data_IF_393375499354
#
_entry.id   IF_393375499354
#
_cell.length_a   1.000
_cell.length_b   1.000
_cell.length_c   1.000
_cell.angle_alpha   90.00
_cell.angle_beta   90.00
_cell.angle_gamma   90.00
#
_symmetry.space_group_name_H-M   'P 1'
#
loop_
_entity.id
_entity.type
_entity.pdbx_description
1 polymer ?
#
# COMPACT_ATOMS: atom_id res chain seq x y z
N UNK A 1 5.55 -2.86 14.20
CA UNK A 1 4.58 -1.08 14.20
C UNK A 1 4.99 -0.27 13.94
N UNK A 2 5.20 0.44 13.12
CA UNK A 2 5.43 1.72 13.07
C UNK A 2 5.27 2.59 13.30
N UNK A 3 6.22 3.65 14.28
CA UNK A 3 5.50 4.42 15.24
C UNK A 3 5.78 5.78 14.84
N UNK A 4 5.10 6.47 14.47
CA UNK A 4 5.62 8.44 14.31
C UNK A 4 6.23 8.85 15.81
N UNK A 5 6.95 8.86 15.90
CA UNK A 5 7.76 9.42 16.87
C UNK A 5 8.15 10.93 16.70
N UNK A 6 7.34 11.74 17.04
CA UNK A 6 7.65 12.89 16.54
C UNK A 6 8.87 13.46 17.80
N UNK A 7 9.91 14.46 17.50
CA UNK A 7 11.03 14.44 18.23
C UNK A 7 11.36 15.89 17.95
N UNK A 8 11.89 16.29 19.17
CA UNK A 8 12.40 17.93 19.39
C UNK A 8 13.54 17.85 18.44
N UNK A 9 14.11 18.59 17.75
CA UNK A 9 15.42 19.31 16.84
C UNK A 9 16.37 19.60 17.75
N UNK A 10 16.57 20.06 19.30
CA UNK A 10 17.11 20.06 20.54
C UNK A 10 18.11 18.78 19.99
N UNK A 11 19.81 19.22 20.73
CA UNK A 11 20.64 18.35 20.95
C UNK A 11 20.41 17.02 21.70
N UNK A 12 19.15 17.06 22.29
CA UNK A 12 18.49 15.79 23.23
C UNK A 12 17.63 14.81 22.76
N UNK A 13 16.92 15.56 21.63
CA UNK A 13 16.28 14.84 20.72
C UNK A 13 14.79 14.04 21.42
N UNK A 14 14.42 14.45 22.56
CA UNK A 14 13.68 14.36 23.42
C UNK A 14 12.11 13.91 22.46
N UNK A 15 11.76 12.82 22.47
CA UNK A 15 10.22 12.13 22.19
C UNK A 15 9.31 13.51 22.61
N UNK A 16 8.72 13.63 21.68
CA UNK A 16 7.51 14.99 21.82
C UNK A 16 6.62 14.62 21.65
N UNK A 17 5.87 13.88 21.62
CA UNK A 17 4.44 13.12 20.68
C UNK A 17 4.99 11.39 20.18
N UNK A 18 4.02 10.02 20.21
CA UNK A 18 3.93 9.02 19.51
C UNK A 18 3.10 8.03 19.56
N UNK A 19 2.50 8.38 18.24
CA UNK A 19 1.48 7.34 18.21
C UNK A 19 1.87 6.08 17.17
N UNK A 20 1.20 5.00 17.22
CA UNK A 20 1.14 3.94 15.92
C UNK A 20 0.27 4.20 14.84
N UNK A 21 1.29 4.27 13.85
CA UNK A 21 0.44 3.99 12.74
C UNK A 21 0.01 3.00 12.59
N UNK A 22 -1.39 2.29 12.34
CA UNK A 22 -1.94 1.25 12.45
C UNK A 22 -1.90 0.73 10.51
N UNK A 23 -1.32 0.08 10.35
CA UNK A 23 -1.43 -0.49 9.14
C UNK A 23 -0.60 -0.02 8.01
N UNK A 24 0.28 0.70 8.44
CA UNK A 24 1.45 1.23 7.53
C UNK A 24 2.40 -0.83 7.76
N UNK A 25 2.66 -0.94 6.47
CA UNK A 25 3.88 -1.33 6.00
C UNK A 25 5.64 -1.05 6.87
N UNK A 26 5.77 -2.12 7.26
CA UNK A 26 6.97 -1.67 7.68
C UNK A 26 8.16 -1.73 6.06
N UNK A 27 7.61 -2.88 5.44
CA UNK A 27 8.36 -3.37 4.47
C UNK A 27 8.10 -3.11 2.44
N UNK A 28 8.42 -2.66 1.73
CA UNK A 28 7.59 -2.69 0.36
C UNK A 28 8.64 -3.04 -0.74
N UNK A 29 7.94 -3.35 -1.91
CA UNK A 29 8.94 -4.23 -3.09
C UNK A 29 9.67 -2.63 -3.84
N UNK A 30 10.76 -2.91 -4.34
CA UNK A 30 11.80 -2.05 -5.01
C UNK A 30 11.69 -1.16 -6.49
N UNK A 31 10.82 -2.76 -6.81
CA UNK A 31 10.46 -2.64 -8.40
C UNK A 31 9.56 -1.47 -8.31
N UNK A 32 8.62 -0.61 -7.02
CA UNK A 32 7.66 0.33 -7.27
C UNK A 32 7.99 1.44 -6.84
N UNK A 33 9.37 1.56 -5.94
CA UNK A 33 10.08 2.97 -5.83
C UNK A 33 10.20 3.75 -7.20
N UNK A 34 10.00 3.22 -8.49
CA UNK A 34 10.18 3.76 -9.17
C UNK A 34 8.97 4.65 -9.58
N UNK A 35 7.97 3.87 -8.97
CA UNK A 35 6.16 4.37 -9.25
C UNK A 35 6.20 5.76 -8.36
N UNK A 36 7.09 6.23 -7.21
CA UNK A 36 7.50 7.33 -6.10
C UNK A 36 7.67 8.79 -7.52
N UNK A 37 8.28 8.35 -8.59
CA UNK A 37 8.66 8.95 -9.50
C UNK A 37 7.30 9.78 -10.10
N UNK A 38 5.99 9.07 -10.42
CA UNK A 38 4.83 9.42 -11.36
C UNK A 38 3.95 10.44 -10.23
N UNK A 39 4.33 10.02 -9.07
CA UNK A 39 3.74 11.42 -8.05
C UNK A 39 4.79 12.61 -7.68
N UNK A 40 5.92 12.59 -8.77
CA UNK A 40 6.90 14.22 -8.52
C UNK A 40 7.65 13.80 -7.41
N UNK A 41 7.65 12.61 -6.86
CA UNK A 41 8.81 12.23 -5.63
C UNK A 41 9.99 11.73 -6.62
N UNK A 42 11.23 12.34 -5.57
CA UNK A 42 12.72 11.97 -6.27
C UNK A 42 13.38 11.56 -5.05
N UNK A 43 14.30 9.95 -5.49
CA UNK A 43 14.69 9.17 -5.08
C UNK A 43 15.80 8.66 -5.58
N UNK A 44 16.79 8.47 -4.51
CA UNK A 44 18.08 7.55 -5.27
C UNK A 44 17.23 6.21 -5.01
N UNK A 45 18.63 5.69 -5.88
CA UNK A 45 18.02 3.92 -6.30
C UNK A 45 19.24 3.68 -5.38
N UNK A 46 18.14 2.30 -4.09
CA UNK A 46 19.16 1.44 -3.33
C UNK A 46 19.89 0.30 -3.68
N UNK A 47 20.52 -0.26 -3.39
CA UNK A 47 21.42 -1.17 -3.65
C UNK A 47 22.82 -1.76 -2.77
N UNK A 48 23.67 -2.46 -2.83
CA UNK A 48 24.54 -2.84 -2.13
C UNK A 48 25.93 -2.42 -2.29
N UNK A 49 25.85 -1.43 -2.99
CA UNK A 49 27.23 -0.04 -3.12
C UNK A 49 27.25 0.95 -2.10
N UNK A 50 29.06 1.34 -2.06
CA UNK A 50 28.53 2.62 -0.81
C UNK A 50 27.63 3.09 -0.91
N UNK A 51 26.96 3.58 0.35
CA UNK A 51 26.30 4.73 0.32
C UNK A 51 25.07 4.71 -0.32
N UNK A 52 24.60 3.36 -0.94
CA UNK A 52 23.27 2.86 -1.63
C UNK A 52 22.12 2.21 -0.45
N UNK A 53 22.41 1.66 0.74
CA UNK A 53 21.62 1.08 1.83
C UNK A 53 20.38 1.55 2.18
N UNK A 54 20.44 2.71 2.34
CA UNK A 54 19.74 4.17 2.52
C UNK A 54 19.54 5.16 1.83
N UNK A 55 18.21 5.86 1.31
CA UNK A 55 18.11 6.75 0.44
C UNK A 55 16.51 7.48 0.88
N UNK A 56 16.41 8.64 0.26
CA UNK A 56 15.10 9.36 1.06
C UNK A 56 14.84 10.07 -0.37
N UNK A 57 13.26 9.27 -0.16
CA UNK A 57 12.32 10.12 -1.01
C UNK A 57 11.68 11.63 -1.32
N UNK A 58 12.12 12.58 -1.62
CA UNK A 58 11.70 13.66 -1.39
C UNK A 58 10.33 14.43 -2.29
N UNK A 59 9.80 15.40 -2.17
CA UNK A 59 8.89 16.19 -2.95
C UNK A 59 8.33 17.35 -2.49
N UNK A 60 8.63 18.49 -3.35
CA UNK A 60 8.11 19.60 -3.04
C UNK A 60 6.50 19.47 -2.44
N UNK A 61 6.09 20.59 -1.77
CA UNK A 61 5.09 20.73 -1.10
C UNK A 61 4.79 22.57 -0.65
N UNK A 62 3.28 22.92 -0.96
CA UNK A 62 2.89 24.29 -0.69
C UNK A 62 3.95 25.30 -1.49
N UNK A 63 3.46 25.01 -2.83
CA UNK A 63 4.06 26.33 -3.74
C UNK A 63 5.80 25.74 -4.04
N UNK A 64 6.32 25.25 -3.44
CA UNK A 64 7.82 24.82 -3.42
C UNK A 64 8.51 25.23 -2.09
N UNK A 65 7.70 25.62 -1.27
CA UNK A 65 7.93 26.72 0.13
C UNK A 65 8.41 25.05 1.02
N UNK A 66 8.11 24.20 1.14
CA UNK A 66 8.07 22.87 2.09
C UNK A 66 8.88 21.73 0.83
N UNK A 67 9.36 20.62 1.78
CA UNK A 67 9.58 19.60 1.56
C UNK A 67 9.18 18.54 2.41
N UNK A 68 8.31 17.72 1.92
CA UNK A 68 8.29 16.05 2.78
C UNK A 68 9.31 15.57 2.05
N UNK A 69 10.19 14.30 3.02
CA UNK A 69 11.34 13.38 2.84
C UNK A 69 10.65 12.41 3.62
N UNK A 70 10.33 11.17 2.56
CA UNK A 70 10.79 9.80 3.30
C UNK A 70 11.74 8.81 3.34
N UNK A 71 11.57 8.35 4.11
CA UNK A 71 13.35 7.04 4.36
C UNK A 71 12.77 6.63 3.95
N UNK A 72 13.72 5.43 3.52
CA UNK A 72 13.65 4.12 3.03
C UNK A 72 15.13 3.35 2.91
N UNK A 73 14.98 1.61 3.39
CA UNK A 73 16.58 1.36 3.37
C UNK A 73 16.23 -0.53 3.13
N UNK A 74 17.07 -0.65 2.29
CA UNK A 74 17.60 -1.95 1.89
C UNK A 74 17.28 -2.91 3.24
N UNK A 75 16.17 -4.21 2.65
CA UNK A 75 16.19 -5.12 3.17
C UNK A 75 17.60 -6.00 3.09
N UNK A 76 18.19 -6.61 3.86
CA UNK A 76 18.90 -7.24 3.51
C UNK A 76 18.76 -8.60 2.69
N UNK A 77 19.64 -8.61 1.62
CA UNK A 77 19.44 -9.85 0.28
C UNK A 77 19.09 -11.08 0.59
N UNK A 78 18.89 -12.22 0.04
CA UNK A 78 19.10 -13.37 0.63
C UNK A 78 20.26 -14.40 0.22
N UNK A 79 21.38 -13.61 0.06
CA UNK A 79 22.57 -14.39 0.04
C UNK A 79 23.75 -13.12 -0.52
N UNK A 80 25.66 -13.51 0.21
CA UNK A 80 26.07 -12.95 -0.42
C UNK A 80 26.79 -12.13 -1.62
N UNK A 81 25.97 -13.17 -2.51
CA UNK A 81 25.86 -12.69 -3.74
C UNK A 81 24.97 -11.98 -4.78
N UNK A 82 24.01 -11.64 -4.11
CA UNK A 82 22.88 -11.41 -4.47
C UNK A 82 22.48 -9.91 -4.33
N UNK A 83 23.03 -9.83 -5.49
CA UNK A 83 23.11 -7.45 -5.57
C UNK A 83 21.45 -7.06 -6.22
N UNK A 84 20.51 -7.61 -6.47
CA UNK A 84 19.55 -7.11 -6.70
C UNK A 84 18.69 -6.69 -5.59
N UNK A 85 17.66 -5.90 -5.63
CA UNK A 85 17.39 -4.88 -4.86
C UNK A 85 15.65 -5.94 -4.75
N UNK A 86 15.17 -6.42 -3.78
CA UNK A 86 13.96 -6.75 -3.77
C UNK A 86 12.99 -6.19 -2.80
N UNK A 87 13.48 -5.87 -1.69
CA UNK A 87 12.80 -5.06 -0.76
C UNK A 87 13.30 -4.46 -0.34
N UNK A 88 12.25 -2.81 0.21
CA UNK A 88 13.54 -1.80 1.39
C UNK A 88 11.89 -1.58 2.41
N UNK A 89 13.08 -1.54 3.60
CA UNK A 89 12.11 -0.96 4.66
C UNK A 89 11.75 0.47 4.38
N UNK A 90 10.78 1.22 5.10
CA UNK A 90 10.60 2.29 5.33
C UNK A 90 10.32 2.75 6.80
N UNK A 91 10.82 4.35 6.61
CA UNK A 91 10.71 4.87 7.88
C UNK A 91 9.98 5.80 8.09
N UNK A 92 10.59 7.18 8.77
CA UNK A 92 10.02 8.56 9.14
C UNK A 92 10.34 9.51 8.05
N UNK A 93 8.85 9.93 8.00
CA UNK A 93 8.80 11.75 7.18
C UNK A 93 9.03 12.66 8.06
N UNK A 94 10.31 13.33 7.40
CA UNK A 94 10.75 14.95 7.85
C UNK A 94 10.31 15.71 7.13
N UNK A 95 9.85 17.15 7.40
CA UNK A 95 9.69 18.47 6.98
C UNK A 95 10.63 19.46 6.54
N UNK A 96 11.15 19.57 5.90
CA UNK A 96 11.85 21.21 5.67
C UNK A 96 10.92 22.38 4.97
N UNK A 97 11.60 23.32 5.45
CA UNK A 97 10.86 24.68 4.99
C UNK A 97 12.44 25.29 3.82
N UNK A 98 12.05 26.54 3.01
CA UNK A 98 12.85 26.42 2.21
C UNK A 98 13.36 27.92 2.84
N UNK A 99 13.91 28.53 3.16
CA UNK A 99 14.74 29.67 3.38
C UNK A 99 15.10 30.63 2.49
N UNK A 100 15.17 30.33 1.28
CA UNK A 100 15.74 31.36 -0.11
C UNK A 100 16.86 30.13 -0.92
N UNK A 101 17.43 29.65 0.06
CA UNK A 101 18.73 29.36 -0.40
C UNK A 101 19.15 27.60 0.12
N UNK A 102 18.85 26.96 1.16
CA UNK A 102 18.66 26.08 1.57
C UNK A 102 17.50 25.31 2.39
N UNK A 103 17.00 24.06 2.57
CA UNK A 103 16.18 23.27 3.15
C UNK A 103 16.60 23.06 4.90
N UNK A 104 15.72 23.75 5.65
CA UNK A 104 15.86 24.11 7.04
C UNK A 104 14.74 22.72 7.57
N UNK A 105 15.80 21.72 8.23
CA UNK A 105 14.39 21.27 9.32
C UNK A 105 13.31 21.73 10.08
N UNK A 106 12.07 21.51 10.00
CA UNK A 106 11.02 22.09 10.12
C UNK A 106 10.26 20.97 11.37
N UNK A 107 9.83 21.77 12.70
CA UNK A 107 8.53 20.50 13.68
C UNK A 107 7.51 20.86 12.69
N UNK A 108 6.99 19.06 12.78
CA UNK A 108 5.70 18.80 12.16
C UNK A 108 4.82 20.20 12.60
N UNK A 109 5.07 20.05 14.04
CA UNK A 109 3.76 21.26 14.31
C UNK A 109 4.07 22.98 13.47
N UNK A 110 4.93 23.33 13.01
CA UNK A 110 4.59 24.90 12.05
C UNK A 110 4.77 24.05 10.91
N UNK A 111 4.70 22.72 10.30
CA UNK A 111 4.13 22.72 8.67
C UNK A 111 2.75 22.82 8.65
N UNK A 112 2.40 23.61 7.67
CA UNK A 112 1.00 23.76 7.50
C UNK A 112 0.05 22.53 7.39
N UNK A 113 -1.21 22.31 7.55
CA UNK A 113 -1.99 21.20 7.66
C UNK A 113 -2.46 20.87 6.37
N UNK A 114 -2.54 21.83 5.30
CA UNK A 114 -2.68 21.25 4.20
C UNK A 114 -1.37 20.27 3.27
N UNK A 115 0.08 21.07 3.55
CA UNK A 115 1.33 20.91 3.07
C UNK A 115 1.27 18.99 3.76
N UNK A 116 1.09 18.88 5.33
CA UNK A 116 1.18 17.69 5.70
C UNK A 116 0.42 16.76 5.44
N UNK A 117 -1.39 17.22 5.08
CA UNK A 117 -2.25 16.05 5.11
C UNK A 117 -1.66 15.26 3.57
N UNK A 118 -1.29 16.41 2.93
CA UNK A 118 -1.02 15.96 1.08
C UNK A 118 0.31 15.17 1.19
N UNK A 119 1.20 15.76 1.88
CA UNK A 119 2.14 14.51 1.88
C UNK A 119 1.95 13.18 2.46
N UNK A 120 1.14 13.07 3.87
CA UNK A 120 1.20 12.00 4.25
C UNK A 120 0.25 11.06 3.50
N UNK A 121 -0.66 12.04 2.93
CA UNK A 121 -1.93 11.18 1.81
C UNK A 121 -0.98 10.49 0.60
N UNK A 122 0.02 11.13 0.15
CA UNK A 122 0.94 10.50 -1.21
C UNK A 122 1.48 9.36 0.09
N UNK A 123 2.37 9.31 1.15
CA UNK A 123 3.35 8.55 1.52
C UNK A 123 2.04 6.97 2.05
N UNK A 124 1.02 7.43 2.45
CA UNK A 124 0.17 6.09 2.77
C UNK A 124 -0.44 5.79 1.56
N UNK A 125 -0.72 6.28 0.00
CA UNK A 125 -1.04 5.34 -0.96
C UNK A 125 0.19 5.36 -1.47
N UNK A 126 1.35 5.73 -1.25
CA UNK A 126 2.88 4.43 -1.79
C UNK A 126 2.84 3.55 -1.25
N UNK A 127 2.66 3.58 0.39
CA UNK A 127 3.75 2.18 1.63
C UNK A 127 2.37 1.07 0.71
N UNK A 128 0.78 1.66 0.70
CA UNK A 128 -0.13 1.32 0.78
C UNK A 128 -0.42 0.47 -0.24
N UNK A 129 -0.11 0.84 -1.55
CA UNK A 129 0.57 -0.27 -3.14
C UNK A 129 1.68 -1.02 -3.13
N UNK A 130 2.84 -0.36 -2.07
CA UNK A 130 4.13 -0.93 -2.56
C UNK A 130 4.14 -2.30 -1.56
N UNK A 131 3.50 -2.20 -0.63
CA UNK A 131 3.73 -3.97 0.34
C UNK A 131 3.92 -5.01 0.14
N UNK A 132 4.60 -5.29 0.31
CA UNK A 132 4.65 -6.90 0.38
C UNK A 132 3.39 -7.78 0.60
N UNK A 133 2.42 -7.25 1.18
CA UNK A 133 0.88 -7.48 2.08
C UNK A 133 0.16 -7.12 0.97
N UNK A 134 0.37 -6.63 -0.47
CA UNK A 134 -0.57 -6.34 -1.63
C UNK A 134 -0.13 -7.08 -2.51
N UNK A 135 0.96 -8.14 -2.45
CA UNK A 135 1.35 -8.67 -3.67
C UNK A 135 0.94 -9.79 -3.34
N UNK A 136 0.05 -10.46 -4.44
CA UNK A 136 -1.30 -11.52 -4.39
C UNK A 136 -0.13 -12.78 -4.55
N UNK A 137 1.19 -13.24 -5.13
CA UNK A 137 2.20 -14.01 -5.16
C UNK A 137 2.73 -13.91 -4.17
N UNK A 138 2.52 -13.30 -3.38
CA UNK A 138 3.69 -13.52 -2.17
C UNK A 138 3.52 -14.64 -1.53
N UNK A 139 2.93 -15.34 -0.86
CA UNK A 139 2.40 -16.80 -0.39
C UNK A 139 2.74 -17.80 -1.29
N UNK A 140 2.79 -17.96 -2.34
CA UNK A 140 3.54 -18.54 -3.20
C UNK A 140 4.66 -18.56 -3.56
N UNK A 141 5.82 -17.59 -3.14
CA UNK A 141 7.24 -17.55 -3.58
C UNK A 141 8.09 -18.19 -2.10
N UNK A 142 7.24 -18.93 -1.11
CA UNK A 142 7.94 -20.40 -0.31
C UNK A 142 8.99 -19.18 0.41
N UNK A 143 9.07 -18.04 0.69
CA UNK A 143 9.54 -16.67 1.62
C UNK A 143 9.20 -16.96 2.49
N UNK A 144 9.24 -18.13 3.87
CA UNK A 144 9.09 -18.17 5.47
C UNK A 144 8.90 -16.59 5.91
N UNK A 145 10.20 -16.39 5.52
CA UNK A 145 10.55 -14.79 6.36
C UNK A 145 9.57 -13.90 6.86
N UNK A 146 9.24 -13.57 5.98
CA UNK A 146 8.07 -12.78 5.65
C UNK A 146 6.74 -13.00 5.92
N UNK A 147 5.89 -14.18 6.31
CA UNK A 147 4.50 -14.60 6.04
C UNK A 147 4.10 -14.35 7.75
N UNK A 148 4.55 -14.33 8.80
CA UNK A 148 3.95 -13.48 9.75
C UNK A 148 3.65 -12.13 9.39
N UNK A 149 4.48 -11.12 9.35
CA UNK A 149 4.27 -9.81 8.94
C UNK A 149 3.03 -10.22 7.87
N UNK A 150 3.19 -10.50 6.27
CA UNK A 150 2.24 -11.03 5.49
C UNK A 150 0.75 -11.34 6.35
N UNK A 151 0.64 -12.38 7.20
CA UNK A 151 -0.41 -12.59 7.49
C UNK A 151 -1.18 -12.03 8.60
N UNK A 152 -0.68 -11.01 9.44
CA UNK A 152 -1.21 -9.64 10.27
C UNK A 152 -1.48 -8.40 9.42
N UNK A 153 -0.83 -8.42 8.20
CA UNK A 153 -1.35 -7.31 7.58
C UNK A 153 -2.52 -7.54 6.27
N UNK A 154 -2.49 -9.07 5.63
CA UNK A 154 -3.58 -8.91 4.67
C UNK A 154 -5.04 -9.34 5.34
N UNK A 155 -5.22 -9.43 6.87
CA UNK A 155 -6.84 -8.93 7.32
C UNK A 155 -6.61 -8.31 8.12
N UNK A 156 -5.47 -7.01 8.49
CA UNK A 156 -5.57 -6.17 9.91
C UNK A 156 -6.52 -4.97 9.47
N UNK A 157 -6.15 -4.14 10.37
CA UNK A 157 -6.97 -2.99 10.26
C UNK A 157 -7.11 -2.41 9.23
N UNK A 158 -7.71 -1.42 8.74
CA UNK A 158 -8.16 -0.36 7.65
C UNK A 158 -7.40 0.81 7.97
N UNK A 159 -6.32 1.09 6.95
CA UNK A 159 -5.68 2.04 6.95
C UNK A 159 -6.41 3.70 6.40
N UNK A 160 -5.88 4.42 6.73
CA UNK A 160 -6.72 6.06 6.42
C UNK A 160 -6.92 6.01 4.86
N UNK A 161 -6.48 5.55 4.38
CA UNK A 161 -6.76 5.38 2.53
C UNK A 161 -7.74 4.24 2.14
N UNK A 162 -7.37 2.91 2.66
CA UNK A 162 -8.51 2.21 2.78
C UNK A 162 -10.21 2.16 3.17
N UNK A 163 -9.96 3.39 4.40
CA UNK A 163 -11.22 4.04 4.67
C UNK A 163 -11.95 4.84 4.11
N UNK A 164 -11.16 5.98 3.35
CA UNK A 164 -11.22 6.71 2.05
C UNK A 164 -12.11 5.56 0.98
N UNK A 165 -11.19 4.18 0.57
CA UNK A 165 -11.78 3.44 -0.08
C UNK A 165 -13.12 3.18 -0.23
N UNK A 166 -13.23 2.10 1.31
CA UNK A 166 -14.21 2.40 1.62
C UNK A 166 -15.78 2.93 1.75
N UNK A 167 -16.01 4.11 2.01
CA UNK A 167 -16.94 5.24 1.59
C UNK A 167 -16.77 5.53 -0.05
N UNK A 168 -15.83 5.47 -0.60
CA UNK A 168 -15.97 5.28 -2.43
C UNK A 168 -16.70 4.07 -2.77
N UNK A 169 -16.46 3.25 -2.37
CA UNK A 169 -17.15 1.69 -2.76
C UNK A 169 -18.68 1.58 -1.77
N UNK A 170 -18.71 2.54 -1.15
CA UNK A 170 -20.36 2.79 -0.55
C UNK A 170 -20.97 2.95 -1.39
N UNK A 171 -19.90 4.52 -1.72
CA UNK A 171 -20.94 5.15 -3.08
C UNK A 171 -21.45 4.82 -4.40
N UNK A 172 -20.44 3.84 -4.85
CA UNK A 172 -20.25 3.29 -6.33
C UNK A 172 -20.77 2.10 -6.40
N UNK A 173 -21.18 0.91 -5.12
CA UNK A 173 -21.44 -0.12 -5.53
C UNK A 173 -22.95 -0.54 -5.59
N UNK A 174 -23.81 0.34 -4.84
CA UNK A 174 -25.49 0.87 -4.98
C UNK A 174 -25.78 1.18 -7.01
N UNK A 175 -24.93 1.52 -7.55
CA UNK A 175 -24.87 1.91 -9.18
C UNK A 175 -24.32 0.81 -10.00
N UNK A 176 -24.04 -0.43 -9.66
CA UNK A 176 -23.05 -0.63 -10.55
C UNK A 176 -24.11 -2.08 -10.89
N UNK A 177 -24.14 -3.00 -11.41
CA UNK A 177 -24.49 -4.49 -11.67
C UNK A 177 -24.32 -5.36 -11.02
N UNK A 178 -23.71 -5.53 -9.78
CA UNK A 178 -23.30 -6.44 -9.04
C UNK A 178 -23.71 -5.86 -7.63
N UNK A 179 -24.69 -5.29 -7.63
CA UNK A 179 -25.04 -4.10 -6.00
C UNK A 179 -25.98 -5.56 -5.19
N UNK A 180 -26.75 -6.52 -5.92
CA UNK A 180 -27.36 -7.56 -5.53
C UNK A 180 -26.57 -8.75 -4.72
N UNK A 181 -25.61 -8.69 -5.12
CA UNK A 181 -24.19 -9.43 -4.65
C UNK A 181 -22.98 -9.02 -3.39
N UNK A 182 -22.91 -8.05 -3.45
CA UNK A 182 -21.90 -7.61 -2.54
C UNK A 182 -22.62 -6.95 -1.46
N UNK A 183 -21.76 -6.61 -0.23
CA UNK A 183 -21.98 -5.95 0.84
C UNK A 183 -20.99 -5.74 1.58
N UNK A 184 -21.17 -4.23 1.67
CA UNK A 184 -19.91 -3.96 2.90
C UNK A 184 -19.98 -4.33 4.37
N UNK A 185 -18.28 -4.78 4.98
CA UNK A 185 -19.08 -4.84 6.19
C UNK A 185 -17.95 -4.94 6.90
N UNK A 186 -17.33 -3.89 8.38
CA UNK A 186 -16.10 -3.44 8.48
C UNK A 186 -14.94 -3.57 7.51
N UNK A 187 -14.30 -3.76 7.53
CA UNK A 187 -13.13 -4.00 6.70
C UNK A 187 -12.97 -4.89 5.31
N UNK A 188 -14.11 -5.21 5.09
CA UNK A 188 -14.54 -6.18 4.24
C UNK A 188 -15.27 -5.61 3.03
N UNK A 189 -15.11 -6.41 1.93
CA UNK A 189 -16.20 -6.22 0.93
C UNK A 189 -16.31 -7.69 0.69
N UNK A 190 -18.03 -8.05 0.88
CA UNK A 190 -18.27 -9.89 0.59
C UNK A 190 -18.96 -9.73 -0.65
N UNK A 191 -18.97 -10.52 -1.48
CA UNK A 191 -19.10 -10.98 -2.53
C UNK A 191 -19.71 -12.47 -2.23
N UNK A 192 -21.13 -12.38 -3.41
CA UNK A 192 -21.86 -13.74 -3.12
C UNK A 192 -21.53 -14.17 -4.80
N UNK A 193 -20.98 -14.81 -5.13
CA UNK A 193 -20.51 -15.62 -6.45
C UNK A 193 -22.07 -16.56 -6.62
N UNK A 194 -21.90 -17.11 -7.47
CA UNK A 194 -22.53 -18.63 -7.73
C UNK A 194 -22.58 -19.74 -7.55
N UNK A 195 -21.45 -19.72 -7.25
CA UNK A 195 -20.30 -20.82 -6.65
C UNK A 195 -20.28 -21.12 -5.49
N UNK A 196 -19.55 -19.60 -4.78
CA UNK A 196 -18.90 -19.30 -3.11
C UNK A 196 -19.10 -18.28 -3.12
N UNK A 197 -19.18 -18.02 -1.53
CA UNK A 197 -19.17 -16.67 -1.15
C UNK A 197 -17.59 -16.12 -0.85
N UNK A 198 -17.34 -15.00 -0.63
CA UNK A 198 -16.22 -14.24 -0.91
C UNK A 198 -16.03 -13.10 0.07
N UNK A 199 -14.56 -13.18 0.89
CA UNK A 199 -14.82 -11.56 1.12
C UNK A 199 -12.97 -10.83 0.87
N UNK A 200 -13.10 -9.66 0.43
CA UNK A 200 -12.33 -9.25 -0.06
C UNK A 200 -11.71 -7.91 0.92
N UNK A 201 -10.67 -8.10 1.45
CA UNK A 201 -10.20 -7.26 2.18
C UNK A 201 -9.62 -5.81 1.86
N UNK A 202 -10.45 -4.62 2.19
CA UNK A 202 -10.38 -3.52 1.47
C UNK A 202 -8.87 -2.73 1.45
N UNK A 203 -8.49 -2.71 2.93
CA UNK A 203 -6.49 -2.70 2.60
C UNK A 203 -5.69 -3.40 1.70
N UNK A 204 -5.98 -4.79 1.89
CA UNK A 204 -5.08 -5.83 0.75
C UNK A 204 -5.23 -5.81 -0.44
N UNK A 205 -6.74 -5.58 -0.42
CA UNK A 205 -7.56 -6.29 -1.71
C UNK A 205 -7.25 -7.92 -1.98
N UNK A 206 -6.87 -8.78 -1.07
CA UNK A 206 -6.74 -9.88 -0.90
C UNK A 206 -8.25 -11.09 -0.56
N UNK A 207 -8.30 -12.09 -1.00
CA UNK A 207 -9.81 -12.96 -1.00
C UNK A 207 -9.34 -13.69 -0.20
N UNK A 208 -10.72 -13.96 0.68
CA UNK A 208 -10.83 -15.27 1.19
C UNK A 208 -12.24 -15.55 0.95
N UNK A 209 -12.09 -17.21 0.81
CA UNK A 209 -13.35 -18.14 0.56
C UNK A 209 -14.48 -18.82 1.34
N UNK A 210 -15.85 -18.36 1.37
CA UNK A 210 -16.07 -18.58 2.70
C UNK A 210 -16.73 -19.91 2.06
N UNK A 211 -17.06 -20.79 3.52
CA UNK A 211 -17.62 -20.59 5.11
C UNK A 211 -15.47 -20.66 5.47
N UNK A 212 -14.89 -21.57 4.93
CA UNK A 212 -13.24 -21.96 5.43
C UNK A 212 -12.31 -20.84 5.59
N UNK A 213 -12.53 -19.79 5.20
CA UNK A 213 -11.20 -18.63 4.98
C UNK A 213 -10.15 -19.25 4.53
N UNK A 214 -10.50 -19.97 3.20
CA UNK A 214 -8.97 -20.05 2.67
C UNK A 214 -8.92 -19.45 1.53
N UNK A 215 -7.41 -18.95 0.98
CA UNK A 215 -6.84 -17.78 0.27
C UNK A 215 -7.23 -18.35 -1.02
N UNK A 216 -7.92 -17.38 -1.93
CA UNK A 216 -7.68 -16.93 -2.90
C UNK A 216 -6.78 -16.19 -3.71
N UNK A 217 -5.82 -16.53 -4.51
CA UNK A 217 -4.71 -16.17 -5.26
C UNK A 217 -4.97 -15.51 -6.80
N UNK A 218 -5.66 -14.19 -7.13
CA UNK A 218 -5.91 -13.59 -8.47
C UNK A 218 -5.15 -12.97 -8.18
N UNK A 219 -4.20 -12.72 -9.57
CA UNK A 219 -3.08 -11.50 -9.81
C UNK A 219 -3.78 -11.78 -11.88
N UNK A 220 -3.67 -9.79 -11.47
CA UNK A 220 -3.92 -9.37 -12.94
C UNK A 220 -3.16 -9.79 -14.09
N UNK A 221 -3.65 -10.13 -15.02
CA UNK A 221 -3.19 -10.44 -16.51
C UNK A 221 -1.72 -9.09 -16.79
N UNK A 222 -0.88 -9.76 -16.95
CA UNK A 222 0.46 -8.57 -17.93
C UNK A 222 -0.32 -7.98 -18.86
N UNK A 223 -0.65 -6.67 -19.37
CA UNK A 223 -0.84 -5.95 -20.18
C UNK A 223 -2.99 -6.10 -21.02
N UNK A 224 -3.39 -6.34 -19.73
CA UNK A 224 -4.91 -5.91 -19.59
C UNK A 224 -5.06 -4.63 -19.86
N UNK A 225 -5.28 -4.06 -20.93
CA UNK A 225 -5.90 -2.60 -21.47
C UNK A 225 -7.22 -1.74 -20.43
N UNK A 226 -7.90 -2.43 -19.68
CA UNK A 226 -8.97 -2.17 -19.02
C UNK A 226 -8.86 -1.53 -17.58
N UNK A 227 -8.01 -0.28 -17.72
CA UNK A 227 -8.29 0.38 -16.58
C UNK A 227 -9.56 0.79 -16.24
N UNK A 228 -10.15 0.73 -15.26
CA UNK A 228 -11.65 1.42 -15.44
C UNK A 228 -11.61 2.94 -15.02
N UNK A 229 -12.01 3.79 -15.65
CA UNK A 229 -11.72 5.06 -15.65
C UNK A 229 -12.99 5.01 -13.98
N UNK A 230 -12.18 4.71 -13.03
CA UNK A 230 -12.64 5.71 -11.79
C UNK A 230 -12.68 7.14 -11.75
N UNK A 231 -13.70 7.73 -10.42
CA UNK A 231 -13.53 9.08 -10.66
C UNK A 231 -12.45 8.72 -9.28
N UNK A 232 -11.49 8.06 -8.98
CA UNK A 232 -10.06 8.15 -7.90
C UNK A 232 -9.03 7.71 -8.92
N UNK A 233 -8.44 8.45 -9.57
CA UNK A 233 -7.68 7.65 -10.84
C UNK A 233 -6.36 7.33 -9.98
N UNK A 234 -6.20 8.17 -8.49
CA UNK A 234 -5.17 7.72 -7.97
C UNK A 234 -4.97 6.78 -7.10
N UNK A 235 -6.05 5.28 -7.12
CA UNK A 235 -6.06 4.53 -5.93
C UNK A 235 -6.23 3.20 -7.17
N UNK A 236 -4.95 2.72 -7.63
CA UNK A 236 -4.99 1.07 -8.03
C UNK A 236 -5.38 0.07 -7.60
N UNK A 237 -5.63 -0.12 -6.14
CA UNK A 237 -6.55 -0.76 -4.97
C UNK A 237 -7.70 -1.03 -4.93
N UNK A 238 -8.58 0.29 -5.32
CA UNK A 238 -10.10 0.38 -5.60
C UNK A 238 -10.18 -0.06 -6.74
N UNK A 239 -9.17 0.25 -8.44
CA UNK A 239 -9.81 -0.63 -9.55
C UNK A 239 -9.43 -2.57 -8.84
N UNK A 240 -8.25 -2.86 -8.21
CA UNK A 240 -7.67 -3.85 -8.17
C UNK A 240 -9.31 -4.51 -7.34
N UNK A 241 -9.80 -3.91 -6.38
CA UNK A 241 -11.08 -4.41 -5.53
C UNK A 241 -12.17 -4.98 -6.54
N UNK A 242 -12.44 -3.69 -7.09
CA UNK A 242 -13.66 -3.62 -8.03
C UNK A 242 -13.43 -4.85 -9.45
N UNK A 243 -12.69 -4.95 -9.76
CA UNK A 243 -12.70 -6.18 -10.82
C UNK A 243 -12.33 -7.29 -10.44
N UNK A 244 -11.90 -7.39 -9.43
CA UNK A 244 -11.89 -8.80 -8.43
C UNK A 244 -13.57 -8.97 -7.57
N UNK A 245 -14.47 -7.95 -7.56
CA UNK A 245 -15.32 -8.11 -7.13
C UNK A 245 -16.54 -8.56 -8.20
N UNK A 246 -16.02 -8.07 -8.93
CA UNK A 246 -17.12 -8.26 -10.51
C UNK A 246 -16.84 -9.43 -11.42
N UNK A 247 -15.29 -10.28 -11.19
CA UNK A 247 -15.57 -11.69 -11.49
C UNK A 247 -15.72 -12.82 -10.27
N UNK A 248 -15.29 -12.81 -8.92
CA UNK A 248 -16.07 -12.99 -8.39
C UNK A 248 -17.42 -13.40 -8.55
N UNK A 249 -18.27 -12.54 -9.03
CA UNK A 249 -19.64 -12.62 -8.61
C UNK A 249 -20.42 -12.77 -9.96
N UNK A 250 -19.43 -13.32 -10.76
CA UNK A 250 -19.78 -14.30 -11.99
C UNK A 250 -18.54 -15.75 -11.97
N UNK A 251 -18.19 -16.06 -10.54
CA UNK A 251 -17.56 -16.58 -10.59
C UNK A 251 -17.66 -18.07 -11.53
N UNK A 252 -18.88 -18.98 -11.53
CA UNK A 252 -19.14 -20.09 -12.69
C UNK A 252 -18.39 -19.73 -14.34
N UNK A 253 -18.36 -18.32 -14.37
CA UNK A 253 -17.59 -17.91 -16.02
C UNK A 253 -16.35 -18.04 -15.87
N UNK A 254 -15.75 -18.21 -14.89
CA UNK A 254 -14.06 -17.85 -14.75
C UNK A 254 -13.43 -18.88 -15.51
N UNK A 255 -12.46 -18.81 -16.34
CA UNK A 255 -12.15 -20.39 -17.19
C UNK A 255 -10.56 -20.08 -16.87
N UNK A 256 -10.22 -19.08 -16.44
CA UNK A 256 -8.77 -19.42 -15.66
C UNK A 256 -8.08 -21.39 -15.00
N UNK A 257 -7.38 -22.11 -15.36
CA UNK A 257 -7.45 -23.05 -14.78
C UNK A 257 -6.88 -23.16 -13.69
N UNK A 258 -5.60 -21.89 -13.18
CA UNK A 258 -5.14 -21.47 -11.81
C UNK A 258 -6.17 -20.83 -10.74
N UNK A 259 -7.18 -20.45 -11.16
CA UNK A 259 -8.34 -19.85 -10.46
C UNK A 259 -9.31 -20.77 -9.78
N UNK A 260 -9.59 -21.63 -11.01
CA UNK A 260 -10.37 -23.13 -10.74
C UNK A 260 -10.02 -24.32 -9.90
N UNK A 261 -8.78 -24.30 -10.32
CA UNK A 261 -8.24 -25.11 -8.91
C UNK A 261 -8.15 -24.88 -7.90
N UNK A 262 -7.93 -23.95 -7.49
CA UNK A 262 -8.17 -23.13 -6.10
C UNK A 262 -9.75 -22.60 -5.28
N UNK A 263 -10.26 -22.54 -6.57
CA UNK A 263 -11.69 -22.90 -6.03
C UNK A 263 -12.51 -24.25 -5.96
N UNK A 264 -11.79 -25.11 -6.38
CA UNK A 264 -11.89 -26.84 -6.24
C UNK A 264 -11.54 -26.83 -5.18
N UNK A 265 -10.58 -26.47 -4.09
CA UNK A 265 -9.76 -26.81 -2.70
C UNK A 265 -10.70 -26.48 -1.70
#
# INVERSE_FOLDING_TARGET
>A
MATVTVRDETATGRAIDQWPLTGLPERISARELVRLRARGWQAGYLGTWDGGYDSEATKPFGGGAWRASFHHQLVETDGPRDHDVHHCSTDQVRFARHDGTTWQPAPVTDVPPLVFTEAMRDVDLFVGVTSIATDPQWADRGADRFRDYWHRTVVGELTPSAQVRRDALARLLPRMAIAGRVTLADRYLHVRGNLRGYRIHLGSGNIMMEPNDAYLCIVPARGGTGRLHLPFEDDPMLSTILSKAIMLAADDSITDPTVLRQLAA
#
